data_IF_713153790451
#
_entry.id   IF_713153790451
#
_cell.length_a   1.000
_cell.length_b   1.000
_cell.length_c   1.000
_cell.angle_alpha   90.00
_cell.angle_beta   90.00
_cell.angle_gamma   90.00
#
_symmetry.space_group_name_H-M   'P 1'
#
loop_
_entity.id
_entity.type
_entity.pdbx_description
1 polymer ?
#
# COMPACT_ATOMS: atom_id res chain seq x y z
N UNK A 1 0.34 1.21 17.99
CA UNK A 1 0.24 0.92 16.85
C UNK A 1 -1.11 -0.12 16.92
N UNK A 2 -2.70 0.04 16.13
CA UNK A 2 -3.28 -0.90 15.99
C UNK A 2 -4.24 -0.45 14.85
N UNK A 3 -5.23 -1.72 14.53
CA UNK A 3 -6.48 -0.98 14.36
C UNK A 3 -7.81 -0.61 14.62
N UNK A 4 -8.24 0.61 14.14
CA UNK A 4 -9.35 1.17 14.98
C UNK A 4 -10.63 1.54 13.88
N UNK A 5 -11.83 0.75 14.18
CA UNK A 5 -12.92 0.91 13.75
C UNK A 5 -13.12 2.76 13.14
N UNK A 6 -13.80 2.80 12.16
CA UNK A 6 -13.85 4.53 11.73
C UNK A 6 -15.23 4.80 12.24
N UNK A 7 -16.21 4.02 12.18
CA UNK A 7 -17.48 4.05 12.74
C UNK A 7 -17.82 3.70 13.86
N UNK A 8 -16.99 3.30 14.81
CA UNK A 8 -17.03 2.68 16.44
C UNK A 8 -16.38 3.12 17.07
N UNK A 9 -15.00 3.25 16.78
CA UNK A 9 -13.74 3.68 17.53
C UNK A 9 -13.40 2.20 18.16
N UNK A 10 -13.63 1.29 17.57
CA UNK A 10 -13.53 -0.04 18.52
C UNK A 10 -11.81 -0.04 18.14
N UNK A 11 -11.07 -0.59 19.15
CA UNK A 11 -9.76 -1.05 18.48
C UNK A 11 -9.29 -2.26 18.98
N UNK A 12 -8.53 -2.88 17.85
CA UNK A 12 -8.38 -4.12 17.48
C UNK A 12 -6.89 -4.58 17.77
N UNK A 13 -6.03 -5.40 17.49
CA UNK A 13 -4.66 -5.82 17.52
C UNK A 13 -4.42 -5.60 16.37
N UNK A 14 -3.21 -4.92 15.69
CA UNK A 14 -2.68 -5.31 14.43
C UNK A 14 -2.33 -6.23 13.64
N UNK A 15 -2.34 -7.68 14.39
CA UNK A 15 -1.91 -8.67 13.94
C UNK A 15 -3.24 -9.65 13.93
N UNK A 16 -4.48 -8.85 13.86
CA UNK A 16 -5.66 -9.63 13.93
C UNK A 16 -6.28 -10.04 12.18
N UNK A 17 -6.21 -10.49 11.55
CA UNK A 17 -6.87 -10.85 10.24
C UNK A 17 -8.30 -10.37 10.19
N UNK A 18 -8.56 -9.65 10.47
CA UNK A 18 -10.03 -8.31 10.22
C UNK A 18 -9.71 -7.85 9.24
N UNK A 19 -11.03 -7.61 8.02
CA UNK A 19 -10.79 -6.49 7.16
C UNK A 19 -12.36 -5.55 7.38
N UNK A 20 -13.24 -6.38 8.20
CA UNK A 20 -14.41 -5.28 8.80
C UNK A 20 -14.25 -4.94 9.98
N UNK A 21 -14.92 -4.19 11.27
CA UNK A 21 -15.49 -3.83 12.14
C UNK A 21 -16.07 -5.21 12.96
N UNK A 22 -15.97 -6.35 13.50
CA UNK A 22 -16.47 -7.73 14.32
C UNK A 22 -17.77 -6.89 15.01
N UNK A 23 -17.81 -5.27 15.32
CA UNK A 23 -18.84 -5.29 16.36
C UNK A 23 -19.83 -4.55 15.41
N UNK A 24 -19.45 -3.45 14.59
CA UNK A 24 -20.34 -2.78 13.58
C UNK A 24 -20.39 -2.63 12.28
N UNK A 25 -19.32 -4.03 11.34
CA UNK A 25 -19.21 -4.00 10.09
C UNK A 25 -18.26 -3.06 9.29
N UNK A 26 -18.24 -1.88 10.33
CA UNK A 26 -17.45 -1.13 9.59
C UNK A 26 -16.07 -1.07 8.81
N UNK A 27 -15.75 -0.01 8.53
CA UNK A 27 -14.10 -0.13 7.84
C UNK A 27 -13.23 -0.09 9.32
N UNK A 28 -11.83 -0.49 9.04
CA UNK A 28 -11.39 -0.65 10.12
C UNK A 28 -9.92 0.64 9.52
N UNK A 29 -8.82 1.53 10.01
CA UNK A 29 -8.08 2.19 10.05
C UNK A 29 -6.46 1.84 11.10
N UNK A 30 -5.63 2.24 10.35
CA UNK A 30 -4.22 1.87 11.01
C UNK A 30 -3.93 3.25 11.99
N UNK A 31 -4.16 2.63 13.14
CA UNK A 31 -3.49 3.85 14.25
C UNK A 31 -2.29 3.98 15.02
N UNK A 32 -1.72 5.43 14.95
CA UNK A 32 -0.75 5.20 15.53
C UNK A 32 -0.66 6.32 16.93
N UNK A 33 0.12 5.85 17.85
CA UNK A 33 0.08 7.36 18.87
C UNK A 33 1.11 7.99 18.78
N UNK A 34 0.87 9.09 19.39
CA UNK A 34 2.36 10.23 18.99
C UNK A 34 3.74 9.76 19.14
N UNK A 35 3.52 8.73 20.65
CA UNK A 35 4.54 8.28 21.05
C UNK A 35 5.37 6.93 20.36
N UNK A 36 4.52 6.61 19.38
CA UNK A 36 4.78 5.37 18.82
C UNK A 36 5.50 5.85 17.60
N UNK A 37 4.62 6.71 16.83
CA UNK A 37 5.74 7.49 16.00
C UNK A 37 7.32 8.08 16.00
N UNK A 38 6.99 8.75 17.01
CA UNK A 38 8.17 9.18 17.73
C UNK A 38 9.66 8.21 17.74
N UNK A 39 9.38 6.86 18.30
CA UNK A 39 10.18 6.02 18.53
C UNK A 39 10.45 5.32 16.98
N UNK A 40 9.36 5.17 16.17
CA UNK A 40 9.74 4.92 14.50
C UNK A 40 10.27 5.50 14.21
N UNK A 41 10.34 6.98 14.13
CA UNK A 41 11.24 7.75 13.03
C UNK A 41 12.71 7.59 13.09
N UNK A 42 12.67 7.76 14.92
CA UNK A 42 13.90 7.25 15.37
C UNK A 42 14.28 6.06 14.74
N UNK A 43 14.19 5.00 14.77
CA UNK A 43 14.41 3.72 13.98
C UNK A 43 14.47 3.58 12.74
N UNK A 44 13.58 4.37 12.06
CA UNK A 44 13.84 4.16 10.72
C UNK A 44 13.45 5.36 10.06
N UNK A 45 14.81 6.74 10.32
CA UNK A 45 14.28 8.60 9.92
C UNK A 45 14.50 7.91 8.49
N UNK A 46 13.77 8.92 7.76
CA UNK A 46 13.25 9.54 6.24
C UNK A 46 14.55 9.45 5.47
N UNK A 47 15.24 8.81 5.84
CA UNK A 47 16.76 9.16 4.61
C UNK A 47 16.18 8.27 3.39
N UNK A 48 17.40 8.32 2.26
CA UNK A 48 17.53 7.62 1.02
C UNK A 48 16.56 7.96 0.09
N UNK A 49 16.83 7.11 -0.91
CA UNK A 49 15.71 7.26 -2.31
C UNK A 49 14.38 7.42 -1.82
N UNK A 50 13.37 8.50 -2.49
CA UNK A 50 12.23 8.57 -2.72
C UNK A 50 10.81 7.54 -2.74
N UNK A 51 11.50 6.16 -2.36
CA UNK A 51 10.73 5.17 -2.36
C UNK A 51 9.48 4.99 -1.37
N UNK A 52 8.65 3.94 -1.17
CA UNK A 52 7.43 3.85 -0.38
C UNK A 52 8.31 3.41 1.05
N UNK A 53 9.46 2.94 1.21
CA UNK A 53 10.05 2.54 1.99
C UNK A 53 10.53 3.14 3.18
N UNK A 54 11.04 4.26 2.22
CA UNK A 54 11.70 5.50 3.19
C UNK A 54 10.95 5.88 4.16
N UNK A 55 9.32 5.77 4.11
CA UNK A 55 8.44 6.24 4.73
C UNK A 55 8.03 4.99 5.89
N UNK A 56 8.86 4.13 6.29
CA UNK A 56 8.64 2.96 6.95
C UNK A 56 8.20 3.10 8.48
N UNK A 57 8.57 4.47 9.02
CA UNK A 57 8.24 4.93 10.09
C UNK A 57 6.75 4.44 10.73
N UNK A 58 5.84 5.32 8.92
CA UNK A 58 4.28 4.96 9.23
C UNK A 58 3.97 3.65 8.66
N UNK A 59 4.38 2.67 8.46
CA UNK A 59 3.65 1.91 7.83
C UNK A 59 3.30 0.52 8.70
N UNK A 60 2.21 -0.03 8.29
CA UNK A 60 2.28 -1.37 9.49
C UNK A 60 2.51 -2.64 10.01
N UNK A 61 3.39 -2.13 9.65
CA UNK A 61 4.67 -3.65 9.78
C UNK A 61 5.41 -3.61 10.88
N UNK A 62 5.74 -4.64 11.46
CA UNK A 62 6.18 -4.86 12.94
C UNK A 62 7.70 -5.78 12.51
N UNK A 63 7.90 -6.65 11.27
CA UNK A 63 9.17 -7.24 10.57
C UNK A 63 9.25 -6.61 9.67
N UNK A 64 10.55 -6.29 9.53
CA UNK A 64 11.68 -5.52 8.63
C UNK A 64 11.99 -7.24 7.38
N UNK A 65 12.37 -7.98 8.16
CA UNK A 65 12.42 -8.71 6.91
C UNK A 65 11.85 -9.24 6.62
N UNK A 66 10.12 -9.23 6.39
CA UNK A 66 9.48 -9.09 5.75
C UNK A 66 8.99 -8.31 4.29
N UNK A 67 9.84 -7.27 4.74
CA UNK A 67 9.73 -6.21 3.54
C UNK A 67 9.59 -6.60 2.23
N UNK A 68 8.49 -6.80 1.10
CA UNK A 68 8.61 -7.00 -0.22
C UNK A 68 8.91 -6.40 -0.84
N UNK A 69 9.62 -5.54 -1.73
CA UNK A 69 10.21 -4.34 -2.83
C UNK A 69 10.42 -4.33 -4.46
N UNK A 70 9.94 -4.07 -5.02
CA UNK A 70 10.70 -3.93 -6.10
C UNK A 70 10.55 -2.94 -6.76
N UNK A 71 10.93 -1.54 -5.79
CA UNK A 71 11.40 -0.42 -5.75
C UNK A 71 10.39 0.75 -6.23
N UNK A 72 9.30 0.27 -5.80
CA UNK A 72 8.21 1.32 -6.10
C UNK A 72 8.12 2.63 -5.03
N UNK A 73 7.59 3.79 -5.93
CA UNK A 73 7.19 5.14 -5.01
C UNK A 73 8.53 6.01 -6.09
N UNK A 74 8.90 7.45 -5.94
CA UNK A 74 9.68 7.87 -6.55
C UNK A 74 9.44 8.71 -7.70
N UNK A 75 8.14 8.33 -8.09
CA UNK A 75 7.75 8.57 -9.38
C UNK A 75 7.83 10.16 -9.77
N UNK A 76 7.82 10.77 -10.99
CA UNK A 76 7.75 11.92 -11.11
C UNK A 76 6.67 12.84 -11.24
N UNK A 77 7.08 14.19 -10.32
CA UNK A 77 6.17 14.98 -10.41
C UNK A 77 6.92 16.09 -11.83
N UNK A 78 5.82 16.04 -12.55
CA UNK A 78 6.01 16.75 -13.83
C UNK A 78 5.55 17.89 -13.83
N UNK A 79 6.23 19.08 -14.37
CA UNK A 79 6.14 20.36 -14.36
C UNK A 79 5.21 20.46 -16.07
N UNK A 80 4.08 20.73 -15.77
CA UNK A 80 3.00 20.57 -16.90
C UNK A 80 2.52 22.79 -17.52
N UNK A 81 3.96 23.03 -17.93
CA UNK A 81 3.49 25.07 -18.30
C UNK A 81 2.93 24.89 -19.55
N UNK A 82 2.84 24.27 -20.55
CA UNK A 82 1.50 24.17 -21.87
C UNK A 82 0.02 24.32 -21.22
N UNK A 83 0.04 22.91 -20.44
CA UNK A 83 -1.24 23.39 -19.87
C UNK A 83 -2.02 23.88 -18.42
N UNK A 84 -0.79 24.83 -17.95
CA UNK A 84 -0.65 25.35 -16.92
C UNK A 84 -1.63 27.01 -17.91
N UNK A 85 -0.96 27.80 -18.25
CA UNK A 85 -1.28 28.87 -19.81
C UNK A 85 -2.89 27.92 -20.59
N UNK A 86 -2.97 27.04 -20.93
CA UNK A 86 -4.44 26.79 -21.60
C UNK A 86 -5.51 26.68 -20.55
N UNK A 87 -4.87 25.98 -19.22
CA UNK A 87 -6.35 26.84 -17.94
C UNK A 87 -6.28 27.78 -17.25
N UNK A 88 -5.14 28.77 -17.31
CA UNK A 88 -5.26 30.29 -16.88
C UNK A 88 -4.23 30.11 -15.71
N UNK A 89 -3.82 29.19 -15.23
CA UNK A 89 -3.27 28.67 -13.73
C UNK A 89 -2.14 29.48 -13.81
N UNK A 90 -0.94 29.73 -12.65
CA UNK A 90 0.50 29.48 -12.61
C UNK A 90 1.02 28.86 -12.73
N UNK A 91 1.27 27.93 -11.69
CA UNK A 91 1.70 26.46 -11.70
C UNK A 91 0.58 25.58 -12.31
N UNK A 92 1.16 24.22 -12.38
CA UNK A 92 0.66 23.17 -12.79
C UNK A 92 1.89 21.78 -12.91
N UNK A 93 0.93 20.98 -12.11
CA UNK A 93 2.02 19.94 -11.94
C UNK A 93 1.38 18.26 -11.85
N UNK A 94 1.59 17.46 -12.43
CA UNK A 94 0.93 15.65 -12.55
C UNK A 94 2.23 14.97 -11.80
N UNK A 95 1.81 14.57 -10.66
CA UNK A 95 2.17 13.67 -10.07
C UNK A 95 2.24 12.22 -10.49
N UNK A 96 3.16 11.52 -11.69
CA UNK A 96 2.37 10.36 -12.37
C UNK A 96 3.16 8.92 -11.82
N UNK A 97 2.11 8.46 -11.22
CA UNK A 97 1.81 7.23 -10.91
C UNK A 97 2.35 6.27 -11.69
N UNK A 98 2.04 6.23 -12.73
CA UNK A 98 2.25 5.11 -13.83
C UNK A 98 3.56 5.11 -14.09
N UNK A 99 4.55 6.16 -13.75
CA UNK A 99 6.04 4.96 -13.60
C UNK A 99 6.48 4.19 -12.71
N UNK A 100 5.10 3.66 -11.70
CA UNK A 100 6.13 2.49 -10.95
C UNK A 100 5.95 1.17 -11.37
N UNK A 101 6.79 -0.17 -11.00
CA UNK A 101 6.67 -0.90 -12.11
C UNK A 101 5.52 -1.85 -12.46
N UNK A 102 4.93 -1.56 -12.37
CA UNK A 102 3.60 -2.21 -12.63
C UNK A 102 3.10 -1.35 -13.53
N UNK A 103 3.05 0.04 -13.44
CA UNK A 103 2.68 1.17 -14.52
C UNK A 103 1.46 1.61 -13.37
N UNK A 104 1.50 1.45 -12.17
CA UNK A 104 0.09 1.76 -11.50
C UNK A 104 0.46 2.10 -10.20
N UNK A 105 -0.04 2.94 -9.74
CA UNK A 105 -0.49 3.26 -8.18
C UNK A 105 -0.63 2.29 -7.43
N UNK A 106 -1.14 1.46 -7.70
CA UNK A 106 -1.38 0.08 -6.97
C UNK A 106 -0.27 -0.73 -6.05
N UNK A 107 0.88 -0.79 -6.80
CA UNK A 107 2.47 -1.05 -6.18
C UNK A 107 2.54 -0.43 -4.83
N UNK A 108 2.45 0.46 -4.77
CA UNK A 108 2.30 1.45 -3.26
C UNK A 108 1.33 1.01 -2.04
N UNK A 109 0.43 0.32 -2.64
CA UNK A 109 -0.57 -0.35 -1.58
C UNK A 109 -0.33 -1.65 -1.36
N UNK A 110 0.00 -2.48 -2.70
CA UNK A 110 0.37 -3.57 -2.64
C UNK A 110 2.00 -4.39 -2.32
N UNK A 111 2.97 -3.49 -1.97
CA UNK A 111 4.31 -3.39 -1.27
C UNK A 111 3.64 -3.94 0.09
N UNK A 112 3.34 -3.16 0.66
CA UNK A 112 2.96 -3.18 2.31
C UNK A 112 2.12 -4.09 2.34
N UNK A 113 1.05 -4.38 1.36
CA UNK A 113 -0.29 -5.79 1.62
C UNK A 113 0.13 -6.51 1.17
N UNK A 114 1.07 -7.31 0.55
CA UNK A 114 2.06 -8.25 0.70
C UNK A 114 2.83 -8.24 1.48
N UNK A 115 3.86 -7.44 2.47
CA UNK A 115 4.82 -7.67 3.12
C UNK A 115 3.98 -8.10 4.66
N UNK A 116 2.43 -7.42 4.62
CA UNK A 116 1.64 -8.17 5.54
C UNK A 116 1.13 -9.25 5.78
N UNK A 117 0.99 -9.86 4.36
CA UNK A 117 0.40 -10.83 4.54
C UNK A 117 1.76 -11.91 4.40
N UNK A 118 3.27 -11.92 4.18
CA UNK A 118 3.76 -12.28 4.88
C UNK A 118 4.03 -12.33 6.77
N UNK A 119 3.96 -11.17 6.86
CA UNK A 119 3.95 -11.30 8.62
C UNK A 119 2.80 -12.87 9.02
N UNK A 120 1.99 -12.40 7.97
CA UNK A 120 0.63 -12.93 8.73
C UNK A 120 1.14 -14.83 8.20
N UNK A 121 2.20 -15.01 7.80
CA UNK A 121 2.75 -16.67 7.58
C UNK A 121 1.69 -17.00 6.42
N UNK A 122 0.97 -15.90 5.52
CA UNK A 122 -0.05 -16.52 4.60
C UNK A 122 1.10 -17.43 3.46
N UNK A 123 0.53 -18.30 2.71
CA UNK A 123 1.14 -18.56 1.76
C UNK A 123 0.30 -18.63 0.36
N UNK A 124 -0.23 -17.96 0.27
CA UNK A 124 -1.44 -17.40 -1.19
C UNK A 124 -1.55 -16.19 -1.05
N UNK A 125 -1.75 -15.16 -1.94
CA UNK A 125 -3.00 -14.01 -1.56
C UNK A 125 -3.88 -14.32 -3.13
N UNK A 126 -4.90 -13.82 -2.69
CA UNK A 126 -5.74 -14.34 -3.83
C UNK A 126 -7.37 -12.24 -3.94
N UNK A 127 -7.41 -12.22 -5.38
CA UNK A 127 -8.20 -11.04 -5.70
C UNK A 127 -9.11 -11.59 -6.97
N UNK A 128 -10.43 -10.85 -6.66
CA UNK A 128 -11.42 -10.76 -7.89
C UNK A 128 -11.51 -9.47 -8.67
N UNK A 129 -10.22 -9.09 -9.32
CA UNK A 129 -9.93 -8.18 -10.25
C UNK A 129 -9.38 -8.19 -11.44
N UNK A 130 -9.66 -7.75 -12.47
CA UNK A 130 -9.30 -7.84 -13.93
C UNK A 130 -7.96 -6.62 -14.32
N UNK A 131 -7.98 -6.06 -13.24
CA UNK A 131 -7.45 -4.77 -13.69
C UNK A 131 -5.81 -4.24 -13.11
N UNK A 132 -5.39 -3.30 -12.94
CA UNK A 132 -4.32 -3.54 -12.09
C UNK A 132 -3.89 -3.80 -10.59
N UNK A 133 -4.80 -3.84 -10.27
CA UNK A 133 -5.04 -4.35 -8.90
C UNK A 133 -4.25 -6.30 -8.82
N UNK A 134 -4.81 -6.62 -10.02
CA UNK A 134 -4.54 -8.47 -10.20
C UNK A 134 -2.91 -8.00 -10.54
N UNK A 135 -2.62 -7.53 -11.48
CA UNK A 135 -1.34 -7.37 -12.40
C UNK A 135 -0.17 -6.80 -11.11
N UNK A 136 -0.42 -5.66 -10.07
CA UNK A 136 0.57 -5.73 -8.88
C UNK A 136 0.30 -6.32 -7.91
N UNK A 137 -0.54 -7.16 -7.64
CA UNK A 137 -0.95 -8.07 -6.89
C UNK A 137 0.33 -9.33 -7.13
N UNK A 138 -0.15 -9.86 -8.75
CA UNK A 138 1.07 -11.20 -8.92
C UNK A 138 2.41 -10.49 -9.50
N UNK A 139 2.77 -9.47 -9.71
CA UNK A 139 4.32 -8.90 -9.48
C UNK A 139 4.88 -8.52 -8.09
N UNK A 140 4.00 -8.47 -6.91
CA UNK A 140 4.42 -8.61 -5.36
C UNK A 140 4.35 -9.72 -4.74
N UNK A 141 3.78 -10.66 -5.11
CA UNK A 141 3.39 -12.17 -5.01
C UNK A 141 4.56 -12.61 -5.77
N UNK A 142 4.74 -12.68 -6.33
CA UNK A 142 5.68 -13.79 -7.39
C UNK A 142 7.31 -12.90 -6.73
N UNK A 143 7.53 -11.60 -6.52
CA UNK A 143 8.59 -11.17 -5.74
C UNK A 143 8.58 -12.08 -4.28
N UNK A 144 7.43 -11.95 -3.71
CA UNK A 144 7.55 -12.64 -2.44
C UNK A 144 7.46 -14.02 -2.27
N UNK A 145 7.57 -14.70 -3.29
CA UNK A 145 7.34 -16.38 -3.12
C UNK A 145 6.15 -16.98 -2.57
N UNK A 146 4.72 -16.49 -3.15
CA UNK A 146 3.72 -16.34 -2.97
C UNK A 146 3.24 -16.90 -3.94
N UNK A 147 1.84 -17.68 -3.63
CA UNK A 147 1.24 -18.39 -4.58
C UNK A 147 0.13 -17.41 -4.97
N UNK A 148 -0.15 -16.76 -6.31
CA UNK A 148 -0.75 -15.48 -6.40
C UNK A 148 -2.27 -16.32 -7.01
N UNK A 149 -3.47 -16.15 -6.91
CA UNK A 149 -5.25 -16.38 -7.36
C UNK A 149 -5.83 -14.90 -7.73
N UNK A 150 -6.01 -15.46 -9.28
CA UNK A 150 -6.92 -14.36 -9.72
C UNK A 150 -8.56 -15.32 -10.26
N UNK A 151 -9.20 -14.75 -9.54
CA UNK A 151 -10.30 -15.49 -9.84
C UNK A 151 -11.29 -14.85 -10.40
N UNK A 152 -11.83 -15.01 -11.66
CA UNK A 152 -12.85 -14.64 -12.56
C UNK A 152 -14.06 -15.48 -12.82
N UNK A 153 -15.33 -14.81 -13.30
CA UNK A 153 -16.11 -15.08 -13.69
C UNK A 153 -16.03 -15.56 -15.13
N UNK A 154 -16.01 -16.88 -15.53
CA UNK A 154 -16.05 -17.18 -16.95
C UNK A 154 -17.12 -16.25 -18.20
N UNK A 155 -16.24 -15.76 -18.82
CA UNK A 155 -17.18 -15.12 -19.85
C UNK A 155 -18.32 -15.59 -20.74
N UNK A 156 -19.48 -14.98 -20.65
CA UNK A 156 -20.46 -15.59 -21.51
C UNK A 156 -20.18 -16.03 -22.59
N UNK A 157 -20.00 -16.71 -23.29
CA UNK A 157 -19.61 -17.56 -24.93
C UNK A 157 -20.86 -16.57 -25.48
#
# INVERSE_FOLDING_TARGET
MRLECFECGAGFDINERIYECPRCGGLLEVEFTREELKRNLKRHPLEGDLRVWRYRAFMPVLDDSKIVSISEGGTPLVRCGRLARELGVEELYIKFEGANPTGSFKDRGMTVGVTKALEFGVRTVACASTGNTSASLAAYAARAGLRCLVLLPKAKA
#
